data_IF_809652905550
#
_entry.id   IF_809652905550
#
_cell.length_a   1.000
_cell.length_b   1.000
_cell.length_c   1.000
_cell.angle_alpha   90.00
_cell.angle_beta   90.00
_cell.angle_gamma   90.00
#
_symmetry.space_group_name_H-M   'P 1'
#
loop_
_entity.id
_entity.type
_entity.pdbx_description
1 polymer ?
#
# COMPACT_ATOMS: atom_id res chain seq x y z
N UNK A 1 -86.19 58.89 20.40
CA UNK A 1 -85.18 58.34 19.48
C UNK A 1 -84.06 58.97 19.50
N UNK A 2 -83.24 58.00 20.29
CA UNK A 2 -81.14 58.13 20.18
C UNK A 2 -81.14 57.10 21.36
N UNK A 3 -79.91 56.44 20.73
CA UNK A 3 -78.21 55.95 21.70
C UNK A 3 -78.60 55.67 23.01
N UNK A 4 -78.59 53.93 22.49
CA UNK A 4 -77.07 54.00 23.53
C UNK A 4 -76.79 52.73 23.18
N UNK A 5 -75.73 51.74 22.04
CA UNK A 5 -75.15 50.45 21.99
C UNK A 5 -73.54 50.70 22.79
N UNK A 6 -73.29 49.77 22.96
CA UNK A 6 -72.20 49.37 23.59
C UNK A 6 -71.84 49.78 25.04
N UNK A 7 -71.45 48.49 25.65
CA UNK A 7 -70.90 48.70 26.94
C UNK A 7 -70.72 46.84 27.61
N UNK A 8 -70.31 46.62 26.94
CA UNK A 8 -69.84 45.21 27.34
C UNK A 8 -69.34 43.86 26.22
N UNK A 9 -67.66 44.98 26.16
CA UNK A 9 -66.75 43.98 25.34
C UNK A 9 -65.07 44.57 25.85
N UNK A 10 -64.60 45.24 26.70
CA UNK A 10 -63.84 45.54 26.53
C UNK A 10 -62.95 45.07 27.82
N UNK A 11 -62.98 43.89 27.91
CA UNK A 11 -62.15 43.13 29.37
C UNK A 11 -61.24 41.60 28.78
N UNK A 12 -61.33 41.30 27.53
CA UNK A 12 -60.54 40.24 27.24
C UNK A 12 -59.35 40.45 26.12
N UNK A 13 -58.76 41.92 25.91
CA UNK A 13 -57.91 41.96 25.05
C UNK A 13 -56.41 42.21 25.94
N UNK A 14 -56.51 42.56 26.75
CA UNK A 14 -55.46 42.51 27.82
C UNK A 14 -54.47 42.22 28.45
N UNK A 15 -54.01 40.72 28.01
CA UNK A 15 -54.13 39.57 28.96
C UNK A 15 -52.70 39.00 28.54
N UNK A 16 -52.39 39.23 27.33
CA UNK A 16 -50.79 38.54 26.37
C UNK A 16 -49.59 39.13 26.94
N UNK A 17 -49.80 40.73 26.24
CA UNK A 17 -48.68 41.31 26.12
C UNK A 17 -48.65 41.90 28.12
N UNK A 18 -49.25 42.17 28.23
CA UNK A 18 -49.09 42.98 30.25
C UNK A 18 -48.94 41.57 30.86
N UNK A 19 -48.98 40.11 30.83
CA UNK A 19 -48.44 39.79 31.79
C UNK A 19 -47.03 39.11 31.65
N UNK A 20 -46.49 38.81 30.21
CA UNK A 20 -44.69 39.30 30.74
C UNK A 20 -44.20 40.50 31.15
N UNK A 21 -45.05 41.64 31.26
CA UNK A 21 -44.62 43.01 32.15
C UNK A 21 -44.48 42.65 33.73
N UNK A 22 -45.63 41.79 34.11
CA UNK A 22 -45.68 41.87 35.10
C UNK A 22 -44.44 41.01 35.98
N UNK A 23 -44.52 41.19 36.88
CA UNK A 23 -43.08 40.16 38.07
C UNK A 23 -43.50 38.78 37.69
N UNK A 24 -44.97 38.14 37.62
CA UNK A 24 -44.86 36.68 37.20
C UNK A 24 -44.85 36.73 36.06
N UNK A 25 -45.27 37.03 35.45
CA UNK A 25 -45.00 36.74 33.54
C UNK A 25 -43.40 36.89 33.44
N UNK A 26 -42.75 37.77 33.83
CA UNK A 26 -40.83 37.64 34.18
C UNK A 26 -40.60 35.99 34.88
N UNK A 27 -41.21 35.63 35.57
CA UNK A 27 -40.76 34.88 36.31
C UNK A 27 -41.24 33.19 35.66
N UNK A 28 -42.18 33.00 34.67
CA UNK A 28 -42.61 32.55 33.76
C UNK A 28 -41.97 32.27 32.58
N UNK A 29 -41.48 33.01 32.26
CA UNK A 29 -40.21 33.10 30.91
C UNK A 29 -39.38 32.59 31.28
N UNK A 30 -38.90 33.02 32.44
CA UNK A 30 -37.64 32.47 33.23
C UNK A 30 -37.61 31.22 33.84
N UNK A 31 -38.82 30.52 34.14
CA UNK A 31 -38.96 29.55 34.33
C UNK A 31 -39.22 28.22 33.33
N UNK A 32 -39.46 28.78 31.73
CA UNK A 32 -39.41 28.20 30.92
C UNK A 32 -38.41 28.18 30.13
N UNK A 33 -37.45 29.35 30.17
CA UNK A 33 -36.29 29.50 30.13
C UNK A 33 -35.14 28.09 30.91
N UNK A 34 -35.53 28.13 32.03
CA UNK A 34 -34.73 26.72 32.60
C UNK A 34 -34.76 26.09 32.31
N UNK A 35 -36.38 25.40 32.05
CA UNK A 35 -36.24 23.59 31.91
C UNK A 35 -35.74 23.75 30.19
N UNK A 36 -35.85 24.84 28.84
CA UNK A 36 -35.56 24.16 28.02
C UNK A 36 -33.98 24.43 27.98
N UNK A 37 -32.86 25.01 28.64
CA UNK A 37 -31.65 24.68 29.07
C UNK A 37 -31.48 23.65 29.39
N UNK A 38 -32.24 23.24 30.93
CA UNK A 38 -31.86 21.69 31.38
C UNK A 38 -32.20 20.77 30.22
N UNK A 39 -32.89 20.90 29.33
CA UNK A 39 -33.11 19.68 27.90
C UNK A 39 -31.98 19.84 27.45
N UNK A 40 -31.23 20.87 27.02
CA UNK A 40 -30.44 20.92 26.21
C UNK A 40 -29.15 20.29 26.38
N UNK A 41 -28.66 20.78 28.19
CA UNK A 41 -27.51 19.99 29.07
C UNK A 41 -27.59 18.89 29.28
N UNK A 42 -28.77 18.30 28.86
CA UNK A 42 -28.94 17.20 29.46
C UNK A 42 -28.48 16.25 28.14
N UNK A 43 -29.16 16.67 27.02
CA UNK A 43 -28.71 16.38 25.58
C UNK A 43 -27.36 16.31 25.46
N UNK A 44 -26.44 17.50 25.50
CA UNK A 44 -24.85 17.71 25.49
C UNK A 44 -24.52 16.79 26.29
N UNK A 45 -24.52 16.66 27.65
CA UNK A 45 -24.28 15.57 28.42
C UNK A 45 -24.35 13.83 27.89
N UNK A 46 -25.13 13.58 27.02
CA UNK A 46 -25.29 12.01 26.70
C UNK A 46 -24.46 12.65 25.18
N UNK A 47 -24.50 13.36 24.16
CA UNK A 47 -23.39 12.97 23.24
C UNK A 47 -22.77 13.45 23.51
N UNK A 48 -21.42 14.14 24.45
CA UNK A 48 -20.47 14.02 25.22
C UNK A 48 -20.30 12.57 25.74
N UNK A 49 -20.84 11.95 26.20
CA UNK A 49 -20.78 10.34 26.75
C UNK A 49 -20.14 9.44 25.11
N UNK A 50 -21.47 9.66 24.74
CA UNK A 50 -21.39 9.25 23.11
C UNK A 50 -19.51 9.37 22.45
N UNK A 51 -19.63 10.72 22.48
CA UNK A 51 -18.31 11.20 21.83
C UNK A 51 -17.16 10.46 22.36
N UNK A 52 -16.94 10.10 23.86
CA UNK A 52 -16.07 9.48 24.20
C UNK A 52 -16.47 8.13 24.09
N UNK A 53 -16.88 7.57 24.16
CA UNK A 53 -17.07 6.04 23.70
C UNK A 53 -16.47 6.21 22.44
N UNK A 54 -16.90 6.71 21.50
CA UNK A 54 -15.99 6.20 20.12
C UNK A 54 -14.87 6.98 20.19
N UNK A 55 -14.57 7.79 20.54
CA UNK A 55 -12.94 8.47 20.91
C UNK A 55 -12.15 7.01 21.01
N UNK A 56 -12.05 6.31 22.24
CA UNK A 56 -12.12 5.31 22.51
C UNK A 56 -11.98 4.07 21.66
N UNK A 57 -12.93 3.35 21.43
CA UNK A 57 -12.97 2.54 20.02
C UNK A 57 -12.42 2.87 19.14
N UNK A 58 -11.94 4.26 18.69
CA UNK A 58 -11.44 4.61 17.98
C UNK A 58 -9.58 4.46 17.76
N UNK A 59 -9.38 5.12 18.93
CA UNK A 59 -7.86 5.06 19.76
C UNK A 59 -7.78 3.18 19.91
N UNK A 60 -8.15 2.37 19.96
CA UNK A 60 -8.25 0.59 20.21
C UNK A 60 -7.86 0.52 18.79
N UNK A 61 -8.53 0.82 17.83
CA UNK A 61 -9.13 -0.01 16.42
C UNK A 61 -7.49 0.90 15.69
N UNK A 62 -7.50 2.65 15.88
CA UNK A 62 -6.07 3.01 15.22
C UNK A 62 -4.70 1.90 15.91
N UNK A 63 -5.23 1.81 17.36
CA UNK A 63 -3.33 0.81 17.74
C UNK A 63 -3.17 0.01 17.02
N UNK A 64 -4.77 -1.16 17.29
CA UNK A 64 -4.35 -2.15 16.79
C UNK A 64 -4.28 -2.41 15.12
N UNK A 65 -4.58 -1.74 14.05
CA UNK A 65 -4.33 -1.65 13.16
C UNK A 65 -2.61 -1.23 12.55
N UNK A 66 -1.75 0.06 13.31
CA UNK A 66 -0.43 0.39 13.71
C UNK A 66 0.49 -0.85 14.14
N UNK A 67 -0.10 -1.67 15.08
CA UNK A 67 0.37 -3.20 15.17
C UNK A 67 0.26 -4.24 14.39
N UNK A 68 -0.90 -4.28 13.80
CA UNK A 68 -0.73 -4.99 12.04
C UNK A 68 -0.03 -4.55 10.97
N UNK A 69 0.06 -3.56 10.90
CA UNK A 69 0.73 -3.04 9.90
C UNK A 69 2.25 -3.55 10.10
N UNK A 70 2.52 -2.68 11.26
CA UNK A 70 4.28 -2.94 11.89
C UNK A 70 4.63 -4.52 11.83
N UNK A 71 3.61 -5.36 12.08
CA UNK A 71 4.00 -6.91 12.40
C UNK A 71 4.14 -7.71 10.45
N UNK A 72 3.03 -7.27 10.13
CA UNK A 72 3.04 -7.81 8.47
C UNK A 72 4.34 -7.38 7.32
N UNK A 73 4.56 -5.86 7.56
CA UNK A 73 5.69 -5.11 7.24
C UNK A 73 7.00 -5.79 7.62
N UNK A 74 7.01 -5.53 8.75
CA UNK A 74 8.49 -6.47 9.28
C UNK A 74 8.35 -7.52 8.74
N UNK A 75 7.54 -8.81 8.40
CA UNK A 75 7.15 -10.17 7.77
C UNK A 75 8.16 -10.01 6.54
N UNK A 76 7.53 -9.45 6.15
CA UNK A 76 7.58 -8.94 4.48
C UNK A 76 8.89 -8.51 3.73
N UNK A 77 9.31 -7.99 4.85
CA UNK A 77 10.41 -7.22 4.86
C UNK A 77 11.75 -8.46 5.23
N UNK A 78 11.25 -9.13 6.21
CA UNK A 78 12.81 -10.23 6.25
C UNK A 78 12.24 -11.12 5.33
N UNK A 79 11.32 -11.64 4.73
CA UNK A 79 10.91 -12.92 3.50
C UNK A 79 11.80 -11.67 2.02
N UNK A 80 11.60 -10.51 2.18
CA UNK A 80 11.78 -9.82 0.77
C UNK A 80 13.60 -10.04 0.83
N UNK A 81 14.29 -9.87 1.62
CA UNK A 81 15.96 -10.25 2.60
C UNK A 81 15.84 -11.79 2.04
N UNK A 82 15.41 -12.49 2.70
CA UNK A 82 15.82 -13.89 2.36
C UNK A 82 16.08 -14.34 0.94
N UNK A 83 14.81 -14.45 0.60
CA UNK A 83 14.57 -14.52 -0.98
C UNK A 83 15.22 -14.02 -1.53
N UNK A 84 15.82 -12.15 -1.72
CA UNK A 84 17.11 -11.41 -1.92
C UNK A 84 18.62 -12.33 -2.21
N UNK A 85 19.03 -13.04 -0.89
CA UNK A 85 19.80 -13.61 -0.80
C UNK A 85 20.34 -14.83 -0.91
N UNK A 86 19.16 -15.29 -0.75
CA UNK A 86 18.49 -16.97 -1.62
C UNK A 86 18.92 -16.96 -2.80
N UNK A 87 18.21 -15.81 -4.07
CA UNK A 87 18.45 -15.30 -5.34
C UNK A 87 19.60 -15.24 -5.68
N UNK A 88 20.66 -13.94 -4.98
CA UNK A 88 21.88 -13.88 -5.23
C UNK A 88 22.99 -15.03 -5.34
N UNK A 89 22.82 -15.70 -4.13
CA UNK A 89 23.38 -16.87 -4.13
C UNK A 89 23.46 -18.32 -5.23
N UNK A 90 22.13 -18.12 -5.37
CA UNK A 90 21.82 -18.83 -6.81
C UNK A 90 22.83 -18.25 -7.56
N UNK A 91 22.37 -16.95 -8.42
CA UNK A 91 22.89 -16.47 -9.29
C UNK A 91 24.39 -16.46 -9.55
N UNK A 92 25.30 -16.62 -8.15
CA UNK A 92 26.19 -16.67 -8.30
C UNK A 92 26.98 -18.16 -8.45
N UNK A 93 26.45 -19.25 -7.94
CA UNK A 93 26.59 -20.22 -8.06
C UNK A 93 26.38 -20.83 -9.34
N UNK A 94 25.34 -20.43 -10.60
CA UNK A 94 25.15 -20.29 -11.90
C UNK A 94 26.42 -19.69 -12.48
N UNK A 95 26.58 -18.53 -12.12
CA UNK A 95 27.57 -17.98 -12.95
C UNK A 95 29.21 -18.42 -13.15
N UNK A 96 29.32 -18.99 -12.02
CA UNK A 96 30.46 -19.95 -11.35
C UNK A 96 30.76 -20.94 -12.46
N UNK A 97 29.72 -21.97 -12.79
CA UNK A 97 29.18 -22.96 -13.66
C UNK A 97 29.59 -22.65 -14.84
N UNK A 98 28.87 -21.34 -15.26
CA UNK A 98 28.99 -21.23 -16.93
C UNK A 98 30.28 -20.32 -17.07
N UNK A 99 30.95 -20.10 -16.19
CA UNK A 99 32.50 -19.46 -16.47
C UNK A 99 33.28 -20.80 -16.63
N UNK A 100 33.31 -21.71 -15.86
CA UNK A 100 33.86 -22.98 -15.80
C UNK A 100 33.58 -24.21 -17.37
N UNK A 101 32.22 -23.86 -17.73
CA UNK A 101 32.18 -24.80 -18.86
C UNK A 101 32.81 -23.64 -20.09
N UNK A 102 32.67 -22.26 -19.91
CA UNK A 102 33.30 -21.17 -21.21
C UNK A 102 34.63 -21.55 -21.74
N UNK A 103 35.50 -21.63 -19.90
CA UNK A 103 36.57 -22.34 -19.47
C UNK A 103 37.34 -23.75 -20.52
N UNK A 104 36.67 -24.57 -20.21
CA UNK A 104 36.65 -25.65 -20.72
C UNK A 104 36.42 -25.72 -22.52
N UNK A 105 35.19 -25.15 -22.83
CA UNK A 105 34.88 -25.14 -24.23
C UNK A 105 36.12 -24.27 -25.29
N UNK A 106 36.51 -23.48 -24.69
CA UNK A 106 38.18 -22.98 -25.16
C UNK A 106 39.63 -23.80 -25.21
N UNK A 107 38.76 -24.34 -24.20
CA UNK A 107 40.91 -25.25 -24.23
C UNK A 107 40.09 -26.48 -25.53
N UNK A 108 38.99 -26.91 -25.28
CA UNK A 108 38.42 -27.96 -26.27
C UNK A 108 38.62 -27.15 -27.75
N UNK A 109 37.99 -25.89 -28.07
CA UNK A 109 38.10 -24.91 -29.44
C UNK A 109 40.12 -25.35 -29.36
N UNK A 110 40.87 -24.65 -28.58
CA UNK A 110 41.56 -24.54 -29.04
C UNK A 110 42.94 -25.74 -29.28
N UNK A 111 42.35 -26.73 -28.48
CA UNK A 111 42.57 -27.95 -29.13
C UNK A 111 42.34 -28.81 -30.75
N UNK A 112 41.20 -28.40 -30.97
CA UNK A 112 40.50 -29.21 -32.49
C UNK A 112 41.36 -27.96 -33.46
N UNK A 113 41.53 -26.52 -32.63
CA UNK A 113 42.44 -25.78 -34.02
C UNK A 113 43.57 -26.04 -34.35
N UNK A 114 44.22 -26.71 -33.19
CA UNK A 114 45.51 -27.98 -33.25
C UNK A 114 45.59 -29.00 -34.17
N UNK A 115 44.89 -29.84 -34.16
CA UNK A 115 44.00 -31.02 -35.09
C UNK A 115 44.01 -30.71 -36.12
N UNK A 116 43.37 -29.24 -36.74
CA UNK A 116 43.01 -29.14 -37.83
C UNK A 116 44.06 -28.70 -38.49
N UNK A 117 45.36 -27.54 -37.78
CA UNK A 117 46.11 -27.61 -38.70
C UNK A 117 47.48 -28.73 -38.80
N UNK A 118 47.34 -30.16 -37.92
CA UNK A 118 48.17 -30.95 -37.70
C UNK A 118 47.46 -31.92 -39.28
N UNK A 119 46.23 -32.21 -39.12
CA UNK A 119 45.83 -32.81 -39.98
C UNK A 119 46.08 -31.85 -41.92
N UNK A 120 46.05 -30.50 -41.39
CA UNK A 120 46.09 -29.80 -42.87
C UNK A 120 47.23 -29.99 -43.67
N UNK A 121 48.12 -29.64 -42.27
CA UNK A 121 49.59 -30.42 -42.90
C UNK A 121 49.89 -31.42 -43.88
N UNK A 122 49.78 -32.42 -43.01
CA UNK A 122 49.56 -33.85 -43.32
C UNK A 122 48.60 -34.00 -44.46
N UNK A 123 47.78 -33.39 -45.16
CA UNK A 123 47.22 -33.57 -46.23
C UNK A 123 48.09 -32.94 -47.31
N UNK A 124 48.79 -31.65 -47.18
CA UNK A 124 49.57 -31.32 -48.29
C UNK A 124 50.70 -31.73 -48.26
N UNK A 125 51.54 -32.84 -47.07
CA UNK A 125 52.73 -33.58 -47.63
C UNK A 125 52.31 -35.02 -48.05
N UNK A 126 51.02 -35.24 -48.20
CA UNK A 126 50.65 -36.45 -48.97
C UNK A 126 50.14 -35.95 -50.29
N UNK A 127 49.92 -34.97 -50.61
CA UNK A 127 49.38 -34.36 -52.14
C UNK A 127 50.57 -34.20 -52.89
N UNK A 128 51.82 -33.34 -51.71
CA UNK A 128 53.09 -33.86 -52.70
C UNK A 128 53.70 -35.05 -52.72
N UNK A 129 53.87 -36.05 -52.33
CA UNK A 129 54.31 -37.20 -52.71
C UNK A 129 53.38 -38.12 -53.70
N UNK A 130 52.48 -37.74 -53.90
CA UNK A 130 51.57 -38.29 -54.89
C UNK A 130 51.96 -37.34 -56.13
N UNK A 131 51.88 -35.75 -55.96
CA UNK A 131 52.94 -35.36 -57.15
C UNK A 131 53.87 -35.97 -57.96
N UNK A 132 55.10 -36.60 -57.05
CA UNK A 132 55.94 -36.76 -57.00
C UNK A 132 56.28 -38.00 -57.80
N UNK A 133 55.49 -39.04 -57.24
CA UNK A 133 55.11 -40.31 -57.70
C UNK A 133 54.77 -40.39 -59.30
N UNK A 134 53.70 -39.47 -59.49
CA UNK A 134 53.32 -39.34 -60.63
C UNK A 134 54.36 -38.87 -61.99
N UNK A 135 55.22 -38.40 -61.45
CA UNK A 135 56.13 -37.47 -62.41
C UNK A 135 57.53 -38.32 -62.58
N UNK A 136 57.79 -39.84 -61.72
CA UNK A 136 58.60 -40.71 -61.89
C UNK A 136 57.96 -42.45 -62.35
N UNK A 137 57.05 -42.42 -63.67
CA UNK A 137 56.93 -43.49 -63.70
C UNK A 137 57.84 -45.14 -64.06
N UNK A 138 59.02 -44.62 -63.95
CA UNK A 138 59.92 -45.36 -64.28
C UNK A 138 60.86 -46.01 -63.59
N UNK A 139 60.74 -47.37 -62.35
CA UNK A 139 61.24 -47.84 -62.04
C UNK A 139 60.37 -49.57 -61.77
N UNK A 140 60.00 -50.11 -62.82
CA UNK A 140 60.11 -51.49 -63.00
C UNK A 140 60.07 -52.54 -64.41
#
# INVERSE_FOLDING_TARGET
>A
MNKSLEASNANQTMTAGAFTATLKGKINGLEETIKALQEELNFYKKEIQTLRSEKEQLDDSLTRKAQEIRKSLTTEVIKAEEDMKKSYLGQKNENNKLQNQITTLKTEKTNLQQHLLDLQRRTAELELQIGAEVDNPQQQ
#
